data_IF_506467003315
#
_entry.id   IF_506467003315
#
_cell.length_a   1.000
_cell.length_b   1.000
_cell.length_c   1.000
_cell.angle_alpha   90.00
_cell.angle_beta   90.00
_cell.angle_gamma   90.00
#
_symmetry.space_group_name_H-M   'P 1'
#
loop_
_entity.id
_entity.type
_entity.pdbx_description
1 polymer ?
#
# COMPACT_ATOMS: atom_id res chain seq x y z
N UNK A 1 31.57 -27.52 39.06
CA UNK A 1 30.87 -28.84 39.24
C UNK A 1 31.10 -29.26 40.81
N UNK A 2 31.46 -29.37 41.62
CA UNK A 2 31.87 -29.88 42.53
C UNK A 2 31.08 -30.48 43.61
N UNK A 3 29.57 -30.72 43.01
CA UNK A 3 28.21 -31.04 43.74
C UNK A 3 27.57 -31.72 43.42
N UNK A 4 27.96 -32.61 42.02
CA UNK A 4 26.93 -33.36 41.16
C UNK A 4 25.86 -33.41 41.03
N UNK A 5 25.51 -32.25 41.06
CA UNK A 5 23.67 -31.42 40.59
C UNK A 5 23.26 -30.88 39.38
N UNK A 6 24.97 -31.12 38.26
CA UNK A 6 24.61 -30.78 36.61
C UNK A 6 25.04 -31.82 35.92
N UNK A 7 24.80 -31.93 35.17
CA UNK A 7 25.76 -32.97 33.80
C UNK A 7 26.12 -32.14 33.02
N UNK A 8 27.41 -32.70 32.18
CA UNK A 8 27.93 -32.08 31.48
C UNK A 8 26.81 -31.74 30.44
N UNK A 9 25.62 -32.38 29.52
CA UNK A 9 24.80 -32.28 28.70
C UNK A 9 24.36 -31.14 29.15
N UNK A 10 23.91 -30.38 30.55
CA UNK A 10 23.21 -29.44 30.93
C UNK A 10 23.95 -28.15 30.85
N UNK A 11 24.99 -28.58 30.85
CA UNK A 11 25.89 -27.36 31.10
C UNK A 11 25.76 -26.92 29.22
N UNK A 12 26.41 -27.85 28.52
CA UNK A 12 26.44 -27.66 26.73
C UNK A 12 25.17 -27.16 26.41
N UNK A 13 24.10 -27.79 26.68
CA UNK A 13 22.36 -27.35 26.53
C UNK A 13 22.31 -25.52 26.96
N UNK A 14 22.66 -25.26 28.49
CA UNK A 14 22.69 -24.10 28.62
C UNK A 14 23.85 -23.01 27.76
N UNK A 15 24.84 -23.50 27.72
CA UNK A 15 25.44 -22.71 26.74
C UNK A 15 25.12 -22.60 24.87
N UNK A 16 24.14 -23.77 24.47
CA UNK A 16 24.03 -24.13 23.31
C UNK A 16 22.49 -22.28 23.49
N UNK A 17 21.87 -22.43 24.25
CA UNK A 17 20.56 -20.86 24.64
C UNK A 17 21.44 -19.96 24.91
N UNK A 18 22.24 -19.89 25.44
CA UNK A 18 22.68 -18.25 25.77
C UNK A 18 23.26 -18.11 24.70
N UNK A 19 24.11 -19.18 23.60
CA UNK A 19 24.97 -18.45 22.64
C UNK A 19 23.75 -18.50 21.74
N UNK A 20 22.29 -18.86 21.22
CA UNK A 20 21.09 -19.01 20.39
C UNK A 20 20.24 -17.20 21.14
N UNK A 21 20.47 -16.71 22.51
CA UNK A 21 20.22 -15.66 22.76
C UNK A 21 20.62 -14.52 22.38
N UNK A 22 22.39 -14.63 22.17
CA UNK A 22 23.31 -13.26 21.63
C UNK A 22 22.56 -13.33 20.41
N UNK A 23 22.71 -14.46 20.05
CA UNK A 23 22.49 -14.22 18.24
C UNK A 23 21.25 -13.46 17.88
N UNK A 24 20.26 -13.94 18.48
CA UNK A 24 18.86 -13.20 18.64
C UNK A 24 18.64 -12.23 18.75
N UNK A 25 19.56 -11.43 20.05
CA UNK A 25 19.78 -10.32 20.40
C UNK A 25 20.47 -9.47 19.17
N UNK A 26 21.25 -9.60 18.57
CA UNK A 26 22.26 -9.40 17.41
C UNK A 26 21.50 -9.12 16.52
N UNK A 27 20.85 -9.91 15.76
CA UNK A 27 19.49 -9.91 14.90
C UNK A 27 18.49 -8.88 15.70
N UNK A 28 18.00 -8.56 16.13
CA UNK A 28 17.25 -7.64 16.51
C UNK A 28 17.94 -5.91 16.60
N UNK A 29 19.05 -5.87 17.10
CA UNK A 29 20.05 -4.81 16.84
C UNK A 29 19.76 -4.31 15.66
N UNK A 30 19.86 -5.21 14.80
CA UNK A 30 20.79 -4.58 12.82
C UNK A 30 19.11 -4.56 12.48
N UNK A 31 17.86 -5.17 12.76
CA UNK A 31 16.45 -4.81 12.52
C UNK A 31 16.34 -3.68 13.04
N UNK A 32 16.54 -2.88 14.11
CA UNK A 32 16.31 -1.56 14.93
C UNK A 32 16.73 -1.04 14.01
N UNK A 33 18.56 -1.34 13.82
CA UNK A 33 19.27 0.19 12.98
C UNK A 33 18.55 -0.17 11.56
N UNK A 34 18.33 -0.90 11.06
CA UNK A 34 17.93 -0.94 9.64
C UNK A 34 16.85 -0.29 8.94
N UNK A 35 15.65 -0.10 10.51
CA UNK A 35 14.38 0.23 10.74
C UNK A 35 14.31 1.99 10.90
N UNK A 36 15.51 1.76 11.52
CA UNK A 36 15.83 3.68 11.54
C UNK A 36 16.32 3.81 10.54
N UNK A 37 17.06 3.52 9.67
CA UNK A 37 17.27 3.93 7.93
C UNK A 37 16.16 3.75 7.26
N UNK A 38 15.51 3.01 7.34
CA UNK A 38 14.48 2.88 5.91
C UNK A 38 13.15 4.24 6.72
N UNK A 39 13.51 4.21 8.02
CA UNK A 39 12.59 5.58 8.59
C UNK A 39 13.34 7.18 7.91
N UNK A 40 14.11 6.92 8.24
CA UNK A 40 15.16 8.50 7.83
C UNK A 40 15.06 8.76 6.45
N UNK A 41 14.83 7.46 5.93
CA UNK A 41 14.78 7.88 4.10
C UNK A 41 13.30 7.52 3.93
N UNK A 42 12.45 7.87 4.46
CA UNK A 42 11.03 7.92 4.14
C UNK A 42 10.54 8.97 4.80
N UNK A 43 10.72 9.63 5.84
CA UNK A 43 10.16 10.23 6.90
C UNK A 43 11.26 11.70 6.98
N UNK A 44 12.26 10.92 7.00
CA UNK A 44 13.17 12.17 6.91
C UNK A 44 14.27 12.16 9.26
N UNK A 45 15.26 12.97 8.98
CA UNK A 45 15.75 12.51 10.29
C UNK A 45 15.16 12.36 11.38
N UNK A 46 15.44 12.01 12.53
CA UNK A 46 14.81 11.46 14.02
C UNK A 46 16.25 11.83 14.89
N UNK A 47 15.59 12.15 15.71
CA UNK A 47 16.84 12.52 16.61
C UNK A 47 16.62 11.63 17.95
N UNK A 48 15.56 11.02 18.22
CA UNK A 48 15.67 9.81 19.58
C UNK A 48 14.24 9.01 19.04
N UNK A 49 15.08 7.75 18.74
CA UNK A 49 13.62 6.98 18.47
C UNK A 49 12.67 6.21 19.65
N UNK A 50 12.53 7.03 21.09
CA UNK A 50 11.76 7.36 22.65
C UNK A 50 10.86 8.28 21.68
N UNK A 51 11.09 9.11 21.15
CA UNK A 51 9.97 9.90 21.00
C UNK A 51 8.62 9.34 20.08
N UNK A 52 9.06 8.27 19.05
CA UNK A 52 7.88 7.35 18.78
C UNK A 52 7.18 7.10 19.27
N UNK A 53 6.01 7.13 19.42
CA UNK A 53 4.67 6.85 19.91
C UNK A 53 4.48 5.70 19.01
N UNK A 54 4.08 4.36 20.02
CA UNK A 54 3.64 3.53 19.04
C UNK A 54 2.16 3.15 18.70
N UNK A 55 1.23 3.25 18.03
CA UNK A 55 0.34 3.13 18.09
C UNK A 55 -0.20 1.80 17.90
N UNK A 56 -1.26 1.57 18.94
CA UNK A 56 -2.07 0.28 19.58
C UNK A 56 -3.11 -0.51 18.15
N UNK A 57 -4.26 1.07 17.59
CA UNK A 57 -4.86 0.71 16.49
C UNK A 57 -4.57 1.77 15.53
N UNK A 58 -5.26 1.33 14.49
CA UNK A 58 -5.20 2.77 13.48
C UNK A 58 -6.22 3.06 14.10
N UNK A 59 -6.59 4.75 13.96
CA UNK A 59 -7.21 6.11 14.16
C UNK A 59 -8.40 5.88 13.70
N UNK A 60 -9.18 4.64 12.83
CA UNK A 60 -9.88 5.33 11.81
C UNK A 60 -10.51 3.70 11.98
N UNK A 61 -11.95 4.56 11.14
CA UNK A 61 -13.14 3.67 11.08
C UNK A 61 -13.06 2.67 10.33
N UNK A 62 -12.44 1.78 10.40
CA UNK A 62 -13.15 0.32 9.69
C UNK A 62 -14.15 -0.31 9.04
N UNK A 63 -14.54 -0.44 7.47
CA UNK A 63 -15.32 -0.77 7.38
C UNK A 63 -16.46 -2.48 8.04
N UNK A 64 -17.10 -2.05 8.25
CA UNK A 64 -17.99 -3.16 9.02
C UNK A 64 -18.22 -4.65 8.31
N UNK A 65 -18.50 -4.89 7.78
CA UNK A 65 -18.18 -6.26 6.50
C UNK A 65 -17.76 -6.13 5.21
N UNK A 66 -17.31 -6.92 4.87
CA UNK A 66 -17.20 -7.57 3.44
C UNK A 66 -17.30 -6.72 2.17
N UNK A 67 -19.04 -6.83 2.17
CA UNK A 67 -20.10 -5.77 1.27
C UNK A 67 -19.62 -4.62 1.32
N UNK A 68 -19.39 -4.04 2.45
CA UNK A 68 -19.44 -2.52 2.90
C UNK A 68 -18.01 -2.21 2.30
N UNK A 69 -17.12 -2.97 2.51
CA UNK A 69 -15.70 -2.79 2.44
C UNK A 69 -15.62 -2.63 0.18
N UNK A 70 -16.19 -3.60 -0.29
CA UNK A 70 -16.58 -3.57 -1.67
C UNK A 70 -16.80 -2.16 -2.20
N UNK A 71 -18.33 -2.19 -1.64
CA UNK A 71 -19.15 -0.87 -2.09
C UNK A 71 -18.03 0.55 -1.84
N UNK A 72 -17.90 0.04 -0.82
CA UNK A 72 -16.61 2.02 -0.61
C UNK A 72 -15.73 1.94 -0.99
N UNK A 73 -14.93 0.79 -1.86
CA UNK A 73 -13.77 0.57 -3.12
C UNK A 73 -14.53 0.73 -3.89
N UNK A 74 -15.26 0.45 -4.60
CA UNK A 74 -16.04 0.95 -5.96
C UNK A 74 -16.49 2.19 -6.11
N UNK A 75 -16.43 3.09 -5.14
CA UNK A 75 -16.84 4.58 -5.16
C UNK A 75 -14.78 5.62 -4.68
N UNK A 76 -14.46 5.04 -4.19
CA UNK A 76 -13.24 5.96 -3.87
C UNK A 76 -11.77 5.21 -4.01
N UNK A 77 -12.09 4.24 -4.48
CA UNK A 77 -10.46 3.39 -4.84
C UNK A 77 -9.73 4.17 -6.29
N UNK A 78 -8.57 4.80 -6.19
CA UNK A 78 -8.10 5.73 -6.74
C UNK A 78 -8.06 5.04 -9.02
N UNK A 79 -8.00 3.57 -8.51
CA UNK A 79 -7.05 2.59 -9.74
C UNK A 79 -8.59 2.63 -10.94
N UNK A 80 -9.58 1.99 -9.81
CA UNK A 80 -10.76 1.99 -10.43
C UNK A 80 -11.33 3.36 -11.06
N UNK A 81 -11.08 4.37 -10.14
CA UNK A 81 -11.40 6.37 -10.91
C UNK A 81 -10.51 6.51 -12.00
N UNK A 82 -9.06 5.89 -12.14
CA UNK A 82 -8.31 5.73 -13.23
C UNK A 82 -9.03 5.21 -14.38
N UNK A 83 -9.51 3.84 -14.30
CA UNK A 83 -10.26 3.09 -15.47
C UNK A 83 -11.03 3.55 -16.16
N UNK A 84 -12.05 4.30 -14.73
CA UNK A 84 -13.42 4.70 -15.34
C UNK A 84 -13.05 5.77 -16.92
N UNK A 85 -12.17 6.49 -15.58
CA UNK A 85 -11.85 8.08 -16.57
C UNK A 85 -11.28 7.62 -18.31
N UNK A 86 -10.16 6.98 -17.90
CA UNK A 86 -10.02 6.27 -19.39
C UNK A 86 -10.66 5.38 -20.25
N UNK A 87 -12.22 4.92 -19.78
CA UNK A 87 -13.13 4.28 -20.60
C UNK A 87 -13.69 5.34 -20.81
N UNK A 88 -14.17 6.19 -20.55
CA UNK A 88 -14.69 7.85 -20.94
C UNK A 88 -13.63 8.17 -21.38
N UNK A 89 -12.51 8.62 -21.79
CA UNK A 89 -11.42 9.18 -22.58
C UNK A 89 -11.88 8.64 -24.38
N UNK A 90 -11.49 7.24 -24.11
CA UNK A 90 -11.88 6.41 -25.56
C UNK A 90 -12.63 6.98 -25.78
N UNK A 91 -14.21 6.60 -25.31
CA UNK A 91 -15.48 7.39 -25.54
C UNK A 91 -15.52 8.85 -26.35
N UNK A 92 -14.78 9.47 -25.92
CA UNK A 92 -14.92 10.94 -25.88
C UNK A 92 -13.80 10.82 -27.88
N UNK A 93 -12.57 10.04 -27.73
CA UNK A 93 -11.58 9.28 -28.98
C UNK A 93 -12.54 9.04 -30.02
N UNK A 94 -13.54 8.32 -29.35
CA UNK A 94 -14.29 7.80 -30.82
C UNK A 94 -15.36 9.04 -31.53
N UNK A 95 -15.58 10.19 -30.27
CA UNK A 95 -16.85 11.45 -30.99
C UNK A 95 -15.58 11.96 -32.08
N UNK A 96 -14.36 11.92 -31.33
CA UNK A 96 -13.23 13.12 -31.92
C UNK A 96 -12.82 12.18 -33.29
N UNK A 97 -12.49 11.05 -33.54
CA UNK A 97 -12.66 9.98 -34.70
C UNK A 97 -13.88 10.35 -35.64
N UNK A 98 -15.15 10.93 -34.95
CA UNK A 98 -16.17 11.07 -36.05
C UNK A 98 -16.45 12.11 -36.79
N UNK A 99 -15.35 13.85 -35.57
CA UNK A 99 -15.53 14.59 -36.25
C UNK A 99 -14.92 15.02 -37.44
N UNK A 100 -13.96 14.17 -37.33
CA UNK A 100 -12.85 14.30 -38.67
C UNK A 100 -13.14 13.86 -40.11
N UNK A 101 -14.97 13.41 -40.10
CA UNK A 101 -15.81 12.91 -41.42
C UNK A 101 -16.41 14.10 -41.51
N UNK A 102 -16.80 14.70 -40.80
CA UNK A 102 -17.22 16.44 -40.51
C UNK A 102 -16.75 17.62 -41.24
N UNK A 103 -17.05 18.25 -42.12
CA UNK A 103 -17.08 19.62 -42.47
C UNK A 103 -16.69 20.75 -41.10
N UNK A 104 -14.83 21.25 -41.37
CA UNK A 104 -14.65 22.20 -40.44
C UNK A 104 -14.56 23.67 -40.91
N UNK A 105 -14.95 24.55 -40.22
CA UNK A 105 -15.15 26.13 -40.55
C UNK A 105 -14.33 26.54 -39.93
N UNK A 106 -13.19 27.98 -40.22
CA UNK A 106 -12.16 28.85 -39.56
C UNK A 106 -12.56 29.93 -40.38
N UNK A 107 -12.34 30.48 -39.26
CA UNK A 107 -12.43 32.15 -39.37
C UNK A 107 -10.99 32.79 -38.38
N UNK A 108 -10.74 33.55 -39.67
CA UNK A 108 -9.37 34.05 -39.47
C UNK A 108 -9.52 35.71 -40.08
N UNK A 109 -9.13 36.43 -38.61
CA UNK A 109 -8.75 37.61 -38.72
C UNK A 109 -7.04 37.98 -39.04
N UNK A 110 -6.62 38.58 -39.80
CA UNK A 110 -4.86 39.10 -39.50
C UNK A 110 -4.69 40.10 -40.10
N UNK A 111 -4.67 41.06 -39.13
CA UNK A 111 -3.77 42.41 -39.73
C UNK A 111 -2.17 42.34 -39.61
N UNK A 112 -1.55 42.67 -41.03
CA UNK A 112 -0.25 43.12 -41.11
C UNK A 112 0.46 44.61 -41.35
N UNK A 113 1.00 44.39 -40.69
CA UNK A 113 1.47 46.11 -40.87
C UNK A 113 3.38 45.39 -41.46
N UNK A 114 3.95 46.60 -42.53
CA UNK A 114 4.76 46.23 -43.07
C UNK A 114 5.35 47.70 -43.38
N UNK A 115 6.74 48.08 -43.08
CA UNK A 115 7.74 49.37 -43.35
C UNK A 115 8.65 48.86 -44.33
N UNK A 116 9.30 49.86 -44.99
CA UNK A 116 10.04 49.44 -45.84
C UNK A 116 10.17 48.59 -46.94
N UNK A 117 8.98 48.05 -47.58
CA UNK A 117 8.54 47.02 -48.64
C UNK A 117 9.24 47.79 -50.14
N UNK A 118 9.60 49.12 -50.76
CA UNK A 118 10.39 49.34 -51.69
C UNK A 118 10.17 50.61 -52.14
N UNK A 119 10.59 51.39 -53.54
CA UNK A 119 10.63 52.68 -53.53
C UNK A 119 9.52 53.13 -53.81
N UNK A 120 8.30 52.17 -53.99
CA UNK A 120 7.07 52.74 -54.31
C UNK A 120 6.44 53.06 -53.65
N UNK A 121 6.56 51.96 -52.42
CA UNK A 121 5.66 51.84 -51.09
C UNK A 121 6.39 51.64 -49.60
N UNK A 122 6.28 52.81 -48.97
CA UNK A 122 7.06 53.10 -47.60
C UNK A 122 6.74 52.09 -46.84
N UNK A 123 4.86 51.95 -46.45
CA UNK A 123 4.31 51.61 -45.85
C UNK A 123 3.19 50.77 -46.38
N UNK A 124 2.71 49.35 -45.53
CA UNK A 124 1.70 49.03 -45.92
C UNK A 124 0.63 47.90 -45.24
N UNK A 125 -0.10 48.77 -44.71
CA UNK A 125 -1.19 47.85 -43.77
C UNK A 125 -2.03 46.86 -44.51
N UNK A 126 -2.44 45.71 -44.03
CA UNK A 126 -3.44 44.82 -44.57
C UNK A 126 -4.10 44.34 -43.59
N UNK A 127 -5.69 44.55 -43.51
CA UNK A 127 -6.62 43.75 -43.08
C UNK A 127 -6.98 42.61 -43.87
N UNK A 128 -6.98 41.09 -43.45
CA UNK A 128 -7.40 39.89 -44.24
C UNK A 128 -8.61 39.65 -43.01
N UNK A 129 -9.91 39.47 -43.61
CA UNK A 129 -11.08 38.36 -42.77
C UNK A 129 -10.80 37.10 -44.06
N UNK A 130 -10.61 36.40 -43.35
CA UNK A 130 -10.79 35.01 -44.02
C UNK A 130 -11.68 33.90 -43.62
N UNK A 131 -12.93 33.39 -44.36
CA UNK A 131 -13.59 32.35 -43.65
C UNK A 131 -13.34 31.09 -44.54
N UNK A 132 -13.00 29.73 -44.21
CA UNK A 132 -12.46 28.82 -44.54
C UNK A 132 -13.29 27.94 -44.52
N UNK A 133 -14.26 26.61 -45.26
CA UNK A 133 -14.55 25.75 -45.04
C UNK A 133 -14.42 24.38 -45.74
N UNK A 134 -13.71 23.53 -45.17
CA UNK A 134 -12.90 22.34 -45.75
C UNK A 134 -13.69 20.90 -45.21
N UNK A 135 -14.13 20.68 -46.02
CA UNK A 135 -14.50 18.85 -45.81
C UNK A 135 -14.19 18.10 -46.86
N UNK A 136 -13.51 17.10 -45.78
CA UNK A 136 -12.81 15.68 -46.53
C UNK A 136 -13.52 14.46 -46.25
N UNK A 137 -14.24 14.75 -47.90
CA UNK A 137 -15.31 13.93 -48.49
C UNK A 137 -14.96 12.50 -49.22
N UNK A 138 -13.60 12.63 -49.51
CA UNK A 138 -13.09 11.38 -49.34
C UNK A 138 -11.75 10.97 -49.22
N UNK A 139 -11.12 10.45 -48.14
CA UNK A 139 -9.44 10.23 -47.67
C UNK A 139 -9.02 8.76 -48.33
N UNK A 140 -9.48 8.14 -48.79
CA UNK A 140 -8.67 6.79 -49.22
C UNK A 140 -9.63 5.63 -48.33
N UNK A 141 -10.22 6.00 -47.27
CA UNK A 141 -11.04 5.13 -46.15
C UNK A 141 -10.26 5.47 -45.03
N UNK A 142 -9.03 6.20 -44.90
CA UNK A 142 -8.13 6.53 -43.69
C UNK A 142 -9.34 7.31 -42.63
N UNK A 143 -9.72 7.99 -42.82
CA UNK A 143 -11.09 8.78 -41.44
C UNK A 143 -11.98 7.42 -41.15
N UNK A 144 -12.43 6.68 -41.91
CA UNK A 144 -13.35 5.20 -41.83
C UNK A 144 -12.58 4.69 -40.77
N UNK A 145 -11.57 4.25 -41.63
CA UNK A 145 -10.34 3.12 -40.22
C UNK A 145 -10.34 3.98 -39.08
N UNK A 146 -9.61 4.92 -39.13
CA UNK A 146 -9.15 5.60 -37.70
C UNK A 146 -11.46 5.67 -36.74
N UNK A 147 -12.14 5.57 -37.05
CA UNK A 147 -13.30 5.46 -36.29
C UNK A 147 -13.08 4.17 -35.94
N UNK A 148 -12.95 3.33 -36.86
CA UNK A 148 -13.04 1.39 -36.80
C UNK A 148 -11.98 1.53 -35.54
N UNK A 149 -10.96 1.74 -35.83
CA UNK A 149 -9.70 1.81 -34.79
C UNK A 149 -10.22 2.19 -32.87
N UNK A 150 -10.73 3.48 -33.14
CA UNK A 150 -11.10 4.05 -31.49
C UNK A 150 -12.30 2.92 -31.46
N UNK A 151 -12.96 2.56 -32.01
CA UNK A 151 -14.21 2.16 -31.45
C UNK A 151 -13.84 0.44 -30.86
N UNK A 152 -12.46 0.04 -31.31
CA UNK A 152 -12.10 -1.37 -31.07
C UNK A 152 -11.45 -0.86 -29.89
N UNK A 153 -10.32 -0.05 -29.46
CA UNK A 153 -10.06 1.17 -28.27
C UNK A 153 -10.72 0.97 -27.62
N UNK A 154 -12.01 1.52 -28.08
CA UNK A 154 -12.95 1.92 -26.51
C UNK A 154 -13.32 0.22 -26.24
N UNK A 155 -13.95 -0.45 -27.02
CA UNK A 155 -14.08 -1.95 -26.62
C UNK A 155 -12.72 -2.53 -25.46
N UNK A 156 -11.53 -2.09 -25.97
CA UNK A 156 -10.69 -2.64 -24.99
C UNK A 156 -10.54 -2.40 -23.72
N UNK A 157 -10.87 -0.95 -23.68
CA UNK A 157 -10.93 0.18 -22.52
C UNK A 157 -11.89 -0.79 -21.85
N UNK A 158 -13.19 -0.71 -22.26
CA UNK A 158 -14.06 -1.32 -21.33
C UNK A 158 -13.55 -2.64 -20.65
N UNK A 159 -13.32 -3.54 -21.67
CA UNK A 159 -12.86 -5.40 -21.14
C UNK A 159 -11.78 -4.65 -19.77
N UNK A 160 -10.70 -3.83 -20.14
CA UNK A 160 -10.05 -3.42 -18.75
C UNK A 160 -10.51 -2.88 -17.71
N UNK A 161 -11.63 -2.37 -17.88
CA UNK A 161 -12.27 -1.65 -16.70
C UNK A 161 -13.25 -2.89 -15.91
N UNK A 162 -14.04 -3.80 -16.77
CA UNK A 162 -14.43 -4.46 -16.17
C UNK A 162 -13.49 -6.21 -15.67
N UNK A 163 -12.08 -6.23 -15.86
CA UNK A 163 -10.76 -6.49 -14.93
C UNK A 163 -10.63 -5.91 -13.69
N UNK A 164 -10.51 -4.58 -13.55
CA UNK A 164 -10.18 -4.00 -12.99
C UNK A 164 -11.12 -4.23 -11.39
N UNK A 165 -12.65 -3.55 -11.69
CA UNK A 165 -13.64 -3.65 -11.32
C UNK A 165 -12.80 -5.38 -10.73
N UNK A 166 -12.85 -6.36 -11.21
CA UNK A 166 -12.86 -7.81 -10.67
C UNK A 166 -11.20 -7.69 -9.72
N UNK A 167 -10.41 -7.25 -10.20
CA UNK A 167 -9.49 -7.47 -9.63
C UNK A 167 -9.40 -6.77 -7.94
N UNK A 168 -10.13 -5.46 -8.24
CA UNK A 168 -10.37 -4.51 -6.86
C UNK A 168 -10.94 -5.37 -5.97
N UNK A 169 -12.31 -5.62 -6.29
CA UNK A 169 -12.89 -6.94 -5.50
C UNK A 169 -12.06 -8.04 -4.91
N UNK A 170 -11.31 -8.92 -5.56
CA UNK A 170 -10.46 -9.51 -5.20
C UNK A 170 -9.44 -9.11 -4.01
N UNK A 171 -8.83 -8.04 -4.52
CA UNK A 171 -7.54 -7.57 -3.30
C UNK A 171 -8.72 -7.06 -1.94
N UNK A 172 -9.24 -6.50 -2.18
CA UNK A 172 -10.49 -5.73 -1.14
C UNK A 172 -10.75 -6.97 -0.02
N UNK A 173 -11.19 -8.04 -1.09
CA UNK A 173 -11.76 -9.25 0.05
C UNK A 173 -10.13 -9.98 0.40
N UNK A 174 -9.27 -9.76 -0.31
CA UNK A 174 -7.82 -10.47 0.43
C UNK A 174 -7.62 -9.63 1.53
N UNK A 175 -7.43 -8.64 1.47
CA UNK A 175 -7.27 -7.40 2.40
C UNK A 175 -8.40 -7.55 3.83
N UNK A 176 -9.36 -7.78 2.76
CA UNK A 176 -10.60 -7.98 4.15
C UNK A 176 -10.12 -9.54 4.97
N UNK A 177 -9.48 -10.52 4.58
CA UNK A 177 -9.61 -12.21 5.09
C UNK A 177 -8.02 -11.90 6.00
N UNK A 178 -7.34 -10.84 5.48
CA UNK A 178 -5.84 -10.70 6.11
C UNK A 178 -6.18 -10.15 7.64
N UNK A 179 -7.02 -8.96 7.41
CA UNK A 179 -7.36 -7.99 8.63
C UNK A 179 -7.70 -9.00 9.53
N UNK A 180 -9.20 -10.19 9.00
CA UNK A 180 -9.58 -10.86 10.07
C UNK A 180 -8.69 -11.92 10.71
N UNK A 181 -7.88 -12.54 9.80
CA UNK A 181 -7.21 -13.26 10.25
C UNK A 181 -5.92 -13.08 11.41
N UNK A 182 -5.44 -11.46 10.86
CA UNK A 182 -4.74 -10.87 12.30
C UNK A 182 -5.24 -10.46 13.68
N UNK A 183 -6.52 -10.12 13.17
CA UNK A 183 -6.98 -9.90 14.36
C UNK A 183 -7.28 -11.27 15.66
N UNK A 184 -7.48 -12.15 14.64
CA UNK A 184 -7.83 -13.54 15.63
C UNK A 184 -6.12 -14.40 16.08
N UNK A 185 -5.60 -14.05 15.39
CA UNK A 185 -4.12 -14.36 15.48
C UNK A 185 -3.51 -13.51 16.61
N UNK A 186 -3.56 -12.33 16.75
CA UNK A 186 -3.29 -11.36 17.61
C UNK A 186 -4.07 -11.69 19.24
N UNK A 187 -5.32 -11.84 19.05
CA UNK A 187 -6.06 -12.82 20.43
C UNK A 187 -5.24 -14.08 21.00
N UNK A 188 -5.06 -14.76 20.24
CA UNK A 188 -3.93 -16.30 20.36
C UNK A 188 -3.17 -15.99 21.01
N UNK A 189 -2.11 -15.11 20.31
CA UNK A 189 -1.16 -15.03 20.61
C UNK A 189 -1.11 -14.14 22.05
N UNK A 190 -1.61 -13.10 21.91
CA UNK A 190 -2.37 -12.29 23.76
C UNK A 190 -2.52 -13.45 24.94
N UNK A 191 -3.46 -14.39 24.49
CA UNK A 191 -3.59 -15.53 25.60
C UNK A 191 -2.35 -16.42 25.21
N UNK A 192 -1.15 -16.98 24.87
CA UNK A 192 -0.21 -17.32 25.07
C UNK A 192 0.35 -17.14 25.84
N UNK A 193 1.01 -15.61 25.69
CA UNK A 193 1.71 -15.01 26.21
C UNK A 193 1.09 -14.56 27.72
N UNK A 194 0.05 -14.55 28.05
CA UNK A 194 -0.85 -14.50 29.46
C UNK A 194 0.07 -16.14 29.60
N UNK A 195 -0.39 -16.96 29.22
CA UNK A 195 -0.26 -18.46 29.88
C UNK A 195 1.31 -18.78 29.91
N UNK A 196 2.47 -18.33 28.85
CA UNK A 196 3.62 -18.64 29.34
C UNK A 196 4.06 -17.55 29.99
N UNK A 197 3.66 -16.71 30.16
CA UNK A 197 4.00 -16.04 32.00
C UNK A 197 3.73 -16.72 32.76
N UNK A 198 2.59 -17.11 33.68
CA UNK A 198 2.02 -17.67 34.46
C UNK A 198 3.31 -19.06 34.83
N UNK A 199 3.01 -19.60 33.54
CA UNK A 199 3.86 -21.37 33.65
C UNK A 199 5.54 -21.00 34.05
N UNK A 200 6.11 -19.47 33.28
CA UNK A 200 7.43 -19.37 33.47
C UNK A 200 7.81 -18.98 34.78
N UNK A 201 6.44 -18.23 35.36
CA UNK A 201 6.37 -17.62 36.87
C UNK A 201 6.41 -19.18 37.74
N UNK A 202 5.61 -19.75 37.64
CA UNK A 202 5.47 -21.22 38.71
C UNK A 202 6.56 -22.10 38.21
N UNK A 203 7.57 -22.27 37.03
CA UNK A 203 8.80 -23.05 37.07
C UNK A 203 9.59 -22.59 38.04
N UNK A 204 9.50 -21.09 38.02
CA UNK A 204 10.53 -20.40 38.65
C UNK A 204 10.73 -20.42 39.90
N UNK A 205 9.57 -20.33 40.57
CA UNK A 205 9.13 -20.25 42.20
C UNK A 205 8.75 -21.69 42.75
N UNK A 206 9.09 -22.95 41.55
CA UNK A 206 9.28 -24.35 42.15
C UNK A 206 10.50 -23.96 42.10
N UNK A 207 11.42 -23.77 41.34
CA UNK A 207 12.82 -24.11 41.16
C UNK A 207 13.64 -23.48 42.53
N UNK A 208 13.55 -22.08 42.98
CA UNK A 208 13.73 -21.24 44.17
C UNK A 208 13.53 -22.23 45.17
N UNK A 209 12.46 -22.53 45.37
CA UNK A 209 11.76 -23.32 46.60
C UNK A 209 12.73 -25.01 46.80
N UNK A 210 13.56 -25.40 45.86
CA UNK A 210 14.02 -26.50 46.24
C UNK A 210 13.77 -27.86 46.58
N UNK A 211 12.41 -27.80 46.44
CA UNK A 211 11.39 -29.02 46.98
C UNK A 211 11.12 -29.95 45.21
N UNK A 212 10.71 -29.24 44.60
CA UNK A 212 9.90 -29.85 43.25
C UNK A 212 10.53 -30.52 42.62
N UNK A 213 11.87 -30.85 41.97
CA UNK A 213 12.85 -31.51 41.00
C UNK A 213 12.75 -30.71 40.13
N UNK A 214 12.45 -29.41 39.63
CA UNK A 214 12.40 -28.82 39.05
C UNK A 214 14.30 -28.59 38.65
N UNK A 215 14.92 -28.14 37.10
CA UNK A 215 16.30 -28.28 37.03
C UNK A 215 16.08 -26.57 36.19
N UNK A 216 17.26 -26.43 36.34
CA UNK A 216 17.58 -25.20 36.10
C UNK A 216 17.50 -24.83 34.51
N UNK A 217 17.55 -26.56 34.06
CA UNK A 217 17.40 -26.40 32.31
C UNK A 217 15.93 -25.87 32.17
N UNK A 218 14.77 -26.48 32.92
CA UNK A 218 13.02 -25.99 32.92
C UNK A 218 13.38 -24.72 32.99
N UNK A 219 13.82 -23.84 33.83
CA UNK A 219 13.61 -22.20 33.99
C UNK A 219 14.33 -21.56 32.83
N UNK A 220 15.23 -22.13 32.02
CA UNK A 220 16.28 -21.85 30.64
C UNK A 220 14.84 -21.90 29.77
N UNK A 221 14.16 -23.20 29.56
CA UNK A 221 13.25 -23.42 28.76
C UNK A 221 11.81 -22.66 28.62
N UNK A 222 11.58 -22.36 29.71
CA UNK A 222 10.34 -21.72 30.09
C UNK A 222 10.65 -19.96 29.79
N UNK A 223 11.55 -19.56 30.25
CA UNK A 223 11.86 -18.42 29.98
C UNK A 223 12.43 -18.13 28.45
N UNK A 224 13.04 -19.31 27.59
CA UNK A 224 12.76 -19.15 26.07
C UNK A 224 11.39 -19.14 25.62
N UNK A 225 10.34 -19.50 26.22
CA UNK A 225 9.08 -20.06 25.80
C UNK A 225 8.43 -18.77 25.84
N UNK A 226 8.55 -18.01 27.12
CA UNK A 226 8.22 -16.56 27.32
C UNK A 226 8.42 -15.57 26.35
N UNK A 227 9.95 -15.98 26.20
CA UNK A 227 10.47 -14.79 25.18
C UNK A 227 10.19 -14.66 23.56
N UNK A 228 9.85 -16.16 23.47
CA UNK A 228 9.06 -16.23 22.15
C UNK A 228 7.90 -16.08 21.82
N UNK A 229 7.07 -16.39 23.12
CA UNK A 229 5.47 -15.31 22.94
C UNK A 229 5.77 -13.76 23.13
N UNK A 230 6.91 -13.62 23.68
CA UNK A 230 6.51 -12.05 23.75
C UNK A 230 7.20 -11.52 22.15
N UNK A 231 8.30 -11.78 21.58
CA UNK A 231 8.51 -11.70 20.05
C UNK A 231 7.29 -11.69 19.06
N UNK A 232 6.68 -13.06 19.23
CA UNK A 232 5.40 -13.24 18.64
C UNK A 232 4.16 -11.91 19.09
N UNK A 233 3.81 -11.79 19.86
CA UNK A 233 3.17 -10.81 20.12
C UNK A 233 3.47 -9.44 19.61
N UNK A 234 4.84 -8.56 19.71
CA UNK A 234 4.89 -7.56 19.50
C UNK A 234 5.07 -7.86 17.82
N UNK A 235 5.45 -9.23 16.64
CA UNK A 235 5.11 -9.06 15.62
C UNK A 235 3.69 -9.01 14.98
N UNK A 236 2.89 -9.81 15.61
CA UNK A 236 1.70 -10.22 15.66
C UNK A 236 0.65 -8.32 15.92
N UNK A 237 1.11 -7.57 16.74
CA UNK A 237 0.54 -6.09 16.99
C UNK A 237 0.94 -5.73 15.61
N UNK A 238 2.54 -5.55 15.14
CA UNK A 238 2.52 -4.88 14.03
C UNK A 238 1.97 -5.36 12.69
N UNK A 239 1.58 -6.36 13.07
CA UNK A 239 1.08 -7.52 11.49
C UNK A 239 -0.39 -6.88 11.07
N UNK A 240 -1.05 -6.82 12.31
CA UNK A 240 -2.62 -6.46 12.62
C UNK A 240 -3.10 -5.30 12.08
N UNK A 241 -2.10 -3.99 12.97
CA UNK A 241 -2.23 -2.85 12.34
C UNK A 241 -1.73 -2.59 10.94
N UNK A 242 -0.21 -3.15 10.17
CA UNK A 242 -0.44 -2.98 8.90
C UNK A 242 -1.70 -3.55 8.15
N UNK A 243 -2.02 -4.46 8.57
CA UNK A 243 -3.09 -5.38 7.84
C UNK A 243 -4.60 -4.14 7.89
N UNK A 244 -4.58 -3.78 8.94
CA UNK A 244 -5.51 -2.62 8.64
C UNK A 244 -5.27 -1.27 8.13
N UNK A 245 -4.08 -0.91 7.73
CA UNK A 245 -3.76 0.47 6.66
C UNK A 245 -3.88 -0.39 5.21
N UNK A 246 -3.31 -1.61 5.00
CA UNK A 246 -4.07 -2.56 3.80
C UNK A 246 -5.04 -2.27 3.54
N UNK A 247 -5.89 -2.74 4.66
CA UNK A 247 -7.79 -2.84 3.81
C UNK A 247 -7.88 -1.38 3.30
N UNK A 248 -7.66 -0.43 4.53
CA UNK A 248 -7.65 1.12 3.98
C UNK A 248 -7.37 1.54 2.88
N UNK A 249 -5.89 0.82 2.35
CA UNK A 249 -5.53 1.49 1.25
C UNK A 249 -6.35 0.32 -0.29
N UNK A 250 -6.74 -1.04 0.01
CA UNK A 250 -7.30 -1.24 -0.85
C UNK A 250 -9.42 -0.82 -1.37
N UNK A 251 -9.42 0.02 0.12
CA UNK A 251 -11.03 0.63 -0.02
C UNK A 251 -10.80 2.10 -0.73
N UNK A 252 -9.38 2.34 -0.46
CA UNK A 252 -9.57 3.53 -1.32
C UNK A 252 -9.31 5.27 0.26
N UNK A 253 -9.41 4.49 1.26
CA UNK A 253 -9.57 5.53 2.27
C UNK A 253 -8.06 6.03 2.99
N UNK A 254 -6.92 5.63 2.47
CA UNK A 254 -6.05 5.61 3.03
C UNK A 254 -5.90 7.38 2.32
N UNK A 255 -6.15 7.94 2.77
CA UNK A 255 -5.56 9.53 2.66
C UNK A 255 -5.59 10.72 4.00
N UNK A 256 -4.82 11.52 4.08
CA UNK A 256 -4.64 12.38 4.85
C UNK A 256 -6.15 12.91 5.67
N UNK A 257 -7.25 13.28 5.06
CA UNK A 257 -8.36 13.13 5.71
C UNK A 257 -9.44 12.78 6.55
N UNK A 258 -8.79 11.33 5.93
CA UNK A 258 -9.93 10.08 6.56
C UNK A 258 -9.07 10.09 7.70
N UNK A 259 -7.64 9.84 7.39
CA UNK A 259 -6.52 9.57 8.84
C UNK A 259 -6.50 10.84 9.72
N UNK A 260 -7.20 11.85 9.77
CA UNK A 260 -7.07 13.47 10.34
C UNK A 260 -5.87 13.44 10.50
N UNK A 261 -4.81 13.38 9.76
CA UNK A 261 -3.61 14.00 9.61
C UNK A 261 -3.40 15.23 9.35
N UNK A 262 -3.00 16.19 10.57
CA UNK A 262 -2.99 17.73 10.50
C UNK A 262 -1.60 17.91 9.93
#
# INVERSE_FOLDING_TARGET
MDRGQITVSDLAQSESSLAGAKAKFTEATNEVFTGKLNYENVIGFISDMKDLEKPLNAFVKIPQNLNNAIEISKKNNPDLIISKLEFEQSEKDVQIAKSDLSPTATLSLERSYSEDLNTTYNEREKDILKATVSWPFFTGGKNRATVKKNQNLKIRKRLLLDNQIKTNETNVASAWSSFQSSKTFLASVEAQVKAAKIANEGITAEYERGGSGRTTLDVIQSNSLLLNAQISLANSQRNHLLSQYNLLKSVGLLNSDYLKLK
#
